data_IF_062301463404
#
_entry.id   IF_062301463404
#
_cell.length_a   1.000
_cell.length_b   1.000
_cell.length_c   1.000
_cell.angle_alpha   90.00
_cell.angle_beta   90.00
_cell.angle_gamma   90.00
#
_symmetry.space_group_name_H-M   'P 1'
#
loop_
_entity.id
_entity.type
_entity.pdbx_description
1 polymer ?
#
# COMPACT_ATOMS: atom_id res chain seq x y z
N UNK A 1 8.18 -0.54 -23.65
CA UNK A 1 7.40 -0.12 -23.09
C UNK A 1 7.98 0.19 -21.66
N UNK A 2 6.65 1.65 -20.83
CA UNK A 2 7.10 1.68 -19.42
C UNK A 2 7.04 0.41 -18.39
N UNK A 3 7.79 0.36 -17.60
CA UNK A 3 7.71 -0.92 -16.60
C UNK A 3 7.06 -0.46 -15.30
N UNK A 4 5.99 -1.14 -14.74
CA UNK A 4 4.94 -1.06 -13.56
C UNK A 4 6.22 -1.29 -12.58
N UNK A 5 5.64 -0.41 -11.10
CA UNK A 5 6.51 -1.17 -10.25
C UNK A 5 5.98 -2.40 -9.92
N UNK A 6 6.59 -3.05 -9.18
CA UNK A 6 6.20 -4.60 -8.13
C UNK A 6 4.84 -4.47 -7.33
N UNK A 7 3.58 -4.45 -7.18
CA UNK A 7 3.04 -4.11 -6.62
C UNK A 7 3.01 -4.80 -5.39
N UNK A 8 3.32 -3.99 -3.85
CA UNK A 8 3.21 -4.46 -2.62
C UNK A 8 1.84 -4.27 -1.99
N UNK A 9 1.77 -4.95 -0.63
CA UNK A 9 0.95 -5.21 -0.32
C UNK A 9 0.94 -4.36 1.38
N UNK A 10 0.10 -3.19 1.79
CA UNK A 10 0.42 -2.66 2.98
C UNK A 10 -0.46 -3.45 4.04
N UNK A 11 0.21 -3.51 5.18
CA UNK A 11 -0.08 -3.91 6.55
C UNK A 11 -0.40 -2.94 7.77
N UNK A 12 -1.40 -2.66 8.01
CA UNK A 12 -1.68 -2.18 9.11
C UNK A 12 -2.29 -2.55 10.54
N UNK A 13 -1.73 -2.49 11.35
CA UNK A 13 -2.16 -3.08 12.27
C UNK A 13 -2.77 -2.29 13.21
N UNK A 14 -4.00 -2.40 14.45
CA UNK A 14 -4.42 -1.49 15.35
C UNK A 14 -2.92 -1.07 16.57
N UNK A 15 -2.78 0.29 17.24
CA UNK A 15 -2.06 0.44 18.19
C UNK A 15 -2.16 -0.53 18.79
N UNK A 16 -2.99 -0.85 19.35
CA UNK A 16 -3.09 -1.93 20.51
C UNK A 16 -2.84 -1.97 21.75
N UNK A 17 -2.59 -0.72 22.44
CA UNK A 17 -2.03 0.09 23.02
C UNK A 17 -3.19 -0.48 24.61
N UNK A 18 -4.38 -0.66 24.34
CA UNK A 18 -5.07 -0.88 25.68
C UNK A 18 -5.50 -2.40 26.09
N UNK A 19 -5.08 -3.21 24.82
CA UNK A 19 -4.87 -4.54 25.47
C UNK A 19 -3.86 -5.83 24.70
N UNK A 20 -4.03 -6.86 25.07
CA UNK A 20 -2.61 -8.02 24.63
C UNK A 20 -3.19 -8.52 23.23
N UNK A 21 -4.46 -8.27 23.06
CA UNK A 21 -4.60 -8.89 21.67
C UNK A 21 -4.08 -7.87 20.35
N UNK A 22 -3.93 -6.45 20.82
CA UNK A 22 -3.17 -5.17 20.11
C UNK A 22 -1.38 -4.93 19.65
N UNK A 23 -1.21 -5.98 21.44
CA UNK A 23 0.10 -6.26 20.85
C UNK A 23 0.69 -7.17 19.34
N UNK A 24 -0.58 -8.56 19.72
CA UNK A 24 -0.31 -9.28 18.90
C UNK A 24 -0.73 -8.63 17.26
N UNK A 25 -1.54 -8.18 17.34
CA UNK A 25 -1.36 -7.37 15.73
C UNK A 25 0.04 -7.03 15.16
N UNK A 26 0.48 -6.02 16.27
CA UNK A 26 1.72 -5.69 16.02
C UNK A 26 2.94 -5.95 15.84
N UNK A 27 2.91 -7.27 16.53
CA UNK A 27 3.67 -8.01 16.24
C UNK A 27 3.77 -9.38 15.07
N UNK A 28 2.58 -9.73 14.76
CA UNK A 28 2.42 -10.26 13.47
C UNK A 28 2.10 -9.69 12.64
N UNK A 29 1.94 -8.07 12.28
CA UNK A 29 2.75 -7.13 11.29
C UNK A 29 3.88 -7.51 10.65
N UNK A 30 4.49 -7.38 11.97
CA UNK A 30 6.43 -7.36 11.98
C UNK A 30 6.62 -8.75 11.89
N UNK A 31 6.54 -9.80 11.74
CA UNK A 31 6.69 -11.21 11.59
C UNK A 31 5.79 -10.94 10.21
N UNK A 32 5.23 -10.64 9.58
CA UNK A 32 4.64 -10.55 8.02
C UNK A 32 5.79 -10.21 7.66
N UNK A 33 6.34 -8.79 8.21
CA UNK A 33 7.05 -8.01 7.26
C UNK A 33 8.18 -8.01 7.16
N UNK A 34 9.14 -9.04 8.43
CA UNK A 34 10.63 -9.49 8.52
C UNK A 34 10.29 -10.84 8.02
N UNK A 35 9.50 -11.80 8.13
CA UNK A 35 9.78 -13.16 8.08
C UNK A 35 8.92 -14.31 7.03
N UNK A 36 8.06 -13.52 6.74
CA UNK A 36 7.18 -14.54 5.83
C UNK A 36 7.03 -13.38 4.36
N UNK A 37 6.97 -12.23 4.03
CA UNK A 37 7.03 -11.79 3.06
C UNK A 37 7.28 -10.24 2.66
N UNK A 38 8.59 -10.21 3.07
CA UNK A 38 9.30 -8.94 3.39
C UNK A 38 9.87 -8.07 2.17
N UNK A 39 10.00 -8.94 0.71
CA UNK A 39 9.99 -8.32 -0.52
C UNK A 39 8.34 -8.12 -1.15
N UNK A 40 7.54 -8.21 -0.55
CA UNK A 40 6.23 -8.36 -1.18
C UNK A 40 5.39 -7.30 0.23
N UNK A 41 5.57 -7.03 1.26
CA UNK A 41 4.84 -6.09 2.08
C UNK A 41 5.98 -5.17 2.47
N UNK A 42 4.46 -3.75 3.08
CA UNK A 42 5.27 -2.59 4.08
C UNK A 42 3.95 -2.44 5.00
N UNK A 43 5.03 -2.17 6.07
CA UNK A 43 4.14 -1.85 7.16
C UNK A 43 3.65 -0.06 7.27
N UNK A 44 2.01 0.13 7.58
CA UNK A 44 1.42 1.27 7.84
C UNK A 44 1.95 1.40 9.30
N UNK A 45 2.18 3.05 9.51
CA UNK A 45 1.68 3.13 10.79
C UNK A 45 0.58 3.49 11.69
N UNK A 46 -0.19 3.19 12.07
CA UNK A 46 -1.79 3.88 12.11
C UNK A 46 -1.32 4.82 13.32
N UNK A 47 -0.70 5.09 14.10
CA UNK A 47 -0.55 6.24 14.78
C UNK A 47 -0.50 7.78 13.81
N UNK A 48 0.44 7.31 12.90
CA UNK A 48 0.87 8.35 12.10
C UNK A 48 0.23 8.55 10.88
N UNK A 49 -0.44 7.69 10.30
CA UNK A 49 -1.81 7.05 9.63
C UNK A 49 -3.17 8.31 10.06
N UNK A 50 -3.15 8.25 11.16
CA UNK A 50 -4.25 8.99 12.49
C UNK A 50 -3.56 10.35 12.04
N UNK A 51 -2.49 10.82 12.57
CA UNK A 51 -2.25 11.99 12.72
C UNK A 51 -2.18 12.85 11.43
N UNK A 52 -2.17 12.21 10.01
CA UNK A 52 -2.55 13.10 9.08
C UNK A 52 -0.78 12.78 8.10
N UNK A 53 -0.25 11.35 8.38
CA UNK A 53 0.82 10.89 7.07
C UNK A 53 0.28 10.40 5.80
N UNK A 54 0.90 11.75 5.49
CA UNK A 54 -0.38 11.49 3.93
C UNK A 54 0.54 10.44 2.76
N UNK A 55 2.10 10.25 3.40
CA UNK A 55 2.49 9.24 3.01
C UNK A 55 2.01 7.68 3.03
N UNK A 56 1.79 7.08 3.87
CA UNK A 56 0.93 6.55 4.29
C UNK A 56 -0.79 6.13 4.23
N UNK A 57 -1.08 7.15 3.98
CA UNK A 57 -2.51 7.08 3.33
C UNK A 57 -2.59 7.32 2.01
N UNK A 58 -1.57 8.30 1.50
CA UNK A 58 -1.34 7.64 -0.33
C UNK A 58 -1.12 6.18 -0.62
N UNK A 59 -0.61 5.30 -0.26
CA UNK A 59 -0.22 4.29 0.09
C UNK A 59 -0.88 3.32 -0.11
N UNK A 60 -2.03 3.56 1.08
CA UNK A 60 -3.25 3.36 1.76
C UNK A 60 -4.62 2.64 0.25
N UNK A 61 -3.91 4.05 0.11
CA UNK A 61 -5.02 4.92 -1.24
C UNK A 61 -4.92 3.96 -2.57
N UNK A 62 -3.76 3.92 -3.01
CA UNK A 62 -3.41 3.02 -4.21
C UNK A 62 -2.89 1.55 -3.95
N UNK A 63 -2.51 1.12 -2.86
CA UNK A 63 -2.45 -0.16 -2.88
C UNK A 63 -2.77 -1.17 -1.61
N UNK A 64 -3.46 -2.21 -1.99
CA UNK A 64 -4.28 -3.29 -1.41
C UNK A 64 -3.35 -2.99 -0.08
N UNK A 65 -3.96 -3.06 0.47
CA UNK A 65 -3.78 -2.93 2.44
C UNK A 65 -5.32 -3.62 3.08
N UNK A 66 -4.48 -4.70 3.71
CA UNK A 66 -5.00 -5.68 5.10
C UNK A 66 -4.92 -5.22 6.39
N UNK A 67 -5.80 -5.03 7.18
CA UNK A 67 -5.96 -4.42 8.24
C UNK A 67 -5.91 -5.18 9.14
N UNK A 68 -5.12 -4.98 10.21
CA UNK A 68 -4.91 -6.47 11.85
C UNK A 68 -5.59 -5.51 13.03
N UNK A 69 -6.75 -5.59 13.27
CA UNK A 69 -7.17 -5.59 14.33
C UNK A 69 -7.49 -6.08 15.71
N UNK A 70 -7.32 -5.85 16.75
CA UNK A 70 -6.56 -6.74 18.21
C UNK A 70 -8.09 -6.97 18.21
N UNK A 71 -9.34 -5.78 17.92
CA UNK A 71 -10.63 -6.32 18.72
C UNK A 71 -11.60 -5.64 18.07
N UNK A 72 -13.08 -5.88 17.94
CA UNK A 72 -14.44 -5.79 17.39
C UNK A 72 -14.03 -3.87 17.06
N UNK A 73 -13.63 -3.31 17.68
CA UNK A 73 -13.53 -1.67 17.81
C UNK A 73 -13.10 -1.35 16.04
N UNK A 74 -12.78 -2.50 15.40
CA UNK A 74 -11.35 -1.87 14.10
C UNK A 74 -10.90 -0.85 13.90
N UNK A 75 -9.96 -0.40 14.80
CA UNK A 75 -9.66 0.84 14.79
C UNK A 75 -8.68 0.84 13.36
N UNK A 76 -7.56 0.14 13.08
CA UNK A 76 -7.00 -0.14 11.54
C UNK A 76 -7.41 0.61 10.72
N UNK A 77 -8.83 -0.91 10.46
CA UNK A 77 -9.91 -0.65 9.54
C UNK A 77 -10.52 0.37 8.43
N UNK A 78 -11.12 0.71 9.88
CA UNK A 78 -11.79 2.10 10.37
C UNK A 78 -11.34 2.97 10.00
N UNK A 79 -9.96 3.53 10.25
CA UNK A 79 -9.11 4.25 10.21
C UNK A 79 -8.51 4.37 8.21
N UNK A 80 -8.52 3.38 7.48
CA UNK A 80 -8.09 2.72 6.51
C UNK A 80 -9.18 3.22 5.48
N UNK A 81 -10.20 2.99 5.77
CA UNK A 81 -11.50 3.36 5.43
C UNK A 81 -12.10 4.94 5.31
N UNK A 82 -11.98 5.61 6.30
CA UNK A 82 -11.91 6.90 6.35
C UNK A 82 -11.57 7.38 5.67
N UNK A 83 -9.51 7.59 5.57
CA UNK A 83 -8.97 8.15 4.83
C UNK A 83 -8.34 7.54 3.73
N UNK A 84 -8.22 6.33 3.54
CA UNK A 84 -7.95 5.65 2.09
C UNK A 84 -8.70 4.54 1.43
N UNK A 85 -9.80 4.65 1.90
CA UNK A 85 -10.88 3.64 1.47
C UNK A 85 -10.59 2.69 1.86
N UNK A 86 -11.43 1.82 1.47
CA UNK A 86 -11.80 0.05 2.19
C UNK A 86 -10.71 -0.66 2.31
N UNK A 87 -10.49 -1.40 3.54
CA UNK A 87 -9.41 -1.87 3.45
C UNK A 87 -9.85 -3.34 2.50
N UNK A 88 -8.34 -3.92 1.84
CA UNK A 88 -8.39 -5.43 0.68
C UNK A 88 -8.86 -6.39 1.50
N UNK A 89 -8.27 -6.69 2.81
CA UNK A 89 -8.97 -7.40 4.18
C UNK A 89 -8.74 -7.03 5.43
N UNK A 90 -9.73 -7.40 6.06
CA UNK A 90 -9.42 -7.02 7.43
C UNK A 90 -9.53 -8.84 8.59
N UNK A 91 -8.84 -8.79 9.45
CA UNK A 91 -8.47 -9.60 10.36
C UNK A 91 -8.46 -9.31 11.96
N UNK A 92 -9.29 -10.00 12.45
CA UNK A 92 -9.77 -9.40 13.81
C UNK A 92 -8.89 -10.48 14.75
N UNK A 93 -8.41 -10.43 15.44
CA UNK A 93 -7.06 -11.10 16.38
C UNK A 93 -8.39 -11.82 17.51
N UNK A 94 -9.23 -11.41 18.19
CA UNK A 94 -10.06 -11.92 18.82
C UNK A 94 -11.14 -13.23 18.33
N UNK A 95 -11.32 -12.51 17.08
CA UNK A 95 -12.25 -13.37 16.30
C UNK A 95 -11.28 -14.86 15.33
N UNK A 96 -10.09 -14.75 15.38
CA UNK A 96 -9.18 -15.72 14.60
C UNK A 96 -8.84 -16.65 16.51
N UNK A 97 -8.49 -15.76 17.50
CA UNK A 97 -7.93 -17.07 18.60
C UNK A 97 -9.08 -17.07 19.82
N UNK A 98 -10.36 -16.72 19.49
CA UNK A 98 -11.15 -16.05 21.03
C UNK A 98 -10.93 -15.18 21.48
N UNK A 99 -12.23 -14.54 21.98
CA UNK A 99 -11.81 -13.12 22.90
C UNK A 99 -11.94 -13.30 24.23
N UNK A 100 -11.68 -14.94 24.72
CA UNK A 100 -11.80 -15.01 26.07
C UNK A 100 -10.41 -15.49 26.29
N UNK A 101 -9.55 -15.99 25.29
CA UNK A 101 -8.43 -16.56 25.30
C UNK A 101 -7.10 -15.44 25.98
N UNK A 102 -6.48 -15.69 27.17
CA UNK A 102 -5.55 -14.31 28.16
C UNK A 102 -4.20 -14.93 27.05
N UNK A 103 -3.86 -13.68 26.81
CA UNK A 103 -3.08 -13.87 25.71
C UNK A 103 -1.60 -12.71 26.60
N UNK A 104 -1.97 -13.13 27.75
CA UNK A 104 -0.72 -12.31 28.34
C UNK A 104 -1.58 -10.29 28.92
N UNK A 105 -0.24 -9.34 28.88
CA UNK A 105 -1.04 -8.27 28.98
C UNK A 105 -0.56 -7.59 28.01
N UNK A 106 -0.76 -5.83 27.85
CA UNK A 106 -0.62 -5.18 26.28
C UNK A 106 0.90 -5.32 26.41
N UNK A 107 1.71 -5.07 27.02
CA UNK A 107 3.31 -5.14 27.26
C UNK A 107 4.46 -6.20 27.07
N UNK A 108 3.34 -7.23 27.40
CA UNK A 108 3.91 -8.26 27.93
C UNK A 108 3.04 -9.58 27.67
N UNK A 109 3.18 -10.43 26.27
CA UNK A 109 2.58 -11.54 25.61
C UNK A 109 3.26 -13.04 26.38
N UNK A 110 2.19 -13.67 27.13
CA UNK A 110 2.55 -14.86 27.33
C UNK A 110 2.61 -15.72 26.76
N UNK A 111 3.06 -17.47 26.65
CA UNK A 111 2.89 -18.43 25.92
C UNK A 111 2.16 -18.25 24.58
N UNK A 112 0.53 -18.15 25.41
CA UNK A 112 -0.47 -18.25 24.47
C UNK A 112 -0.74 -17.28 23.43
N UNK A 113 0.00 -15.96 23.77
CA UNK A 113 0.16 -14.78 22.67
C UNK A 113 1.03 -14.64 22.03
N UNK A 114 2.05 -15.53 22.27
CA UNK A 114 2.97 -15.49 21.11
C UNK A 114 2.88 -16.72 20.13
N UNK A 115 1.60 -18.10 20.45
CA UNK A 115 1.32 -18.37 19.35
C UNK A 115 0.31 -17.58 18.76
N UNK A 116 -0.49 -16.75 19.27
CA UNK A 116 -1.29 -16.19 18.81
C UNK A 116 -0.78 -15.29 17.87
N UNK A 117 0.26 -14.80 17.51
CA UNK A 117 1.27 -14.10 16.40
C UNK A 117 1.94 -14.67 15.80
N UNK A 118 1.86 -15.89 15.74
CA UNK A 118 1.95 -17.39 14.82
C UNK A 118 0.95 -16.83 14.15
N UNK A 119 -0.21 -17.62 14.71
CA UNK A 119 -1.41 -17.91 13.83
C UNK A 119 -1.89 -16.64 13.19
N UNK A 120 -1.91 -15.20 13.74
CA UNK A 120 -2.56 -13.98 12.98
C UNK A 120 -1.24 -14.27 11.85
N UNK A 121 -0.02 -14.23 12.09
CA UNK A 121 1.12 -13.68 10.63
C UNK A 121 0.71 -14.86 9.54
N UNK A 122 0.67 -16.03 10.18
CA UNK A 122 0.18 -17.35 9.20
C UNK A 122 -1.90 -17.22 8.38
N UNK A 123 -2.53 -16.59 9.67
CA UNK A 123 -3.58 -16.14 8.42
C UNK A 123 -3.54 -15.14 7.39
N UNK A 124 -2.61 -14.33 7.87
CA UNK A 124 -2.87 -12.63 7.24
C UNK A 124 -1.26 -13.11 5.54
N UNK A 125 -0.19 -14.05 5.40
CA UNK A 125 0.23 -14.25 4.87
C UNK A 125 -0.33 -14.53 3.18
N UNK A 126 -1.09 -15.75 2.86
CA UNK A 126 -1.96 -15.90 2.37
C UNK A 126 -2.83 -14.88 1.65
N UNK A 127 -3.26 -13.92 2.52
CA UNK A 127 -4.13 -12.48 2.09
C UNK A 127 -3.39 -12.12 1.20
N UNK A 128 -1.86 -11.85 1.67
CA UNK A 128 -0.80 -11.07 0.54
C UNK A 128 -0.86 -11.90 -0.75
N UNK A 129 -0.79 -13.09 -0.64
CA UNK A 129 -0.07 -13.90 -1.86
C UNK A 129 -1.94 -13.65 -2.80
N UNK A 130 -2.73 -13.70 -2.62
CA UNK A 130 -3.69 -13.53 -3.00
C UNK A 130 -4.31 -12.13 -3.55
N UNK A 131 -3.95 -11.09 -2.80
CA UNK A 131 -3.67 -10.19 -3.22
C UNK A 131 -2.44 -9.34 -4.18
N UNK A 132 -1.82 -10.60 -4.55
CA UNK A 132 -0.68 -10.26 -5.41
C UNK A 132 -1.00 -11.26 -6.63
N UNK A 133 -1.65 -11.94 -6.62
CA UNK A 133 -1.59 -13.22 -7.76
C UNK A 133 -0.48 -13.95 -7.03
N UNK A 134 0.11 -14.06 -6.78
CA UNK A 134 1.48 -14.90 -6.36
C UNK A 134 1.04 -16.52 -5.98
N UNK A 135 1.70 -17.61 -6.43
CA UNK A 135 1.38 -18.85 -6.05
C UNK A 135 2.83 -19.00 -4.96
N UNK A 136 2.84 -19.30 -4.01
CA UNK A 136 3.79 -19.54 -2.68
C UNK A 136 4.38 -20.80 -2.88
N UNK A 137 5.67 -21.35 -2.84
CA UNK A 137 5.96 -22.97 -3.01
C UNK A 137 6.15 -22.72 -1.13
N UNK A 138 5.84 -23.94 -1.04
CA UNK A 138 5.90 -24.20 1.38
C UNK A 138 7.34 -24.74 0.94
N UNK A 139 7.95 -25.54 0.31
CA UNK A 139 8.95 -26.40 0.13
C UNK A 139 10.67 -25.56 0.57
N UNK A 140 10.27 -24.04 -0.56
CA UNK A 140 11.80 -23.55 -0.51
C UNK A 140 11.40 -21.81 0.28
N UNK A 141 10.60 -21.77 0.91
CA UNK A 141 10.20 -20.72 1.55
C UNK A 141 10.31 -19.34 0.51
N UNK A 142 10.25 -19.46 -0.90
CA UNK A 142 10.04 -18.94 -2.00
C UNK A 142 9.26 -18.33 -3.03
N UNK A 143 8.68 -17.00 -3.29
CA UNK A 143 7.48 -17.16 -4.46
C UNK A 143 7.93 -17.99 -5.74
N UNK A 144 7.26 -18.69 -6.17
CA UNK A 144 7.15 -19.81 -7.16
C UNK A 144 7.25 -18.69 -8.45
N UNK A 145 7.91 -18.40 -9.34
CA UNK A 145 8.18 -17.18 -10.68
C UNK A 145 7.69 -18.00 -12.40
N UNK A 146 6.54 -17.40 -12.39
CA UNK A 146 6.45 -17.64 -13.83
C UNK A 146 8.21 -16.48 -14.43
N UNK A 147 8.68 -17.27 -15.46
CA UNK A 147 9.98 -16.80 -15.71
C UNK A 147 9.81 -15.46 -16.20
N UNK A 148 10.51 -14.31 -15.94
CA UNK A 148 11.36 -13.47 -16.91
C UNK A 148 12.13 -12.70 -16.13
N UNK A 149 13.46 -13.11 -16.84
CA UNK A 149 14.78 -12.55 -15.89
C UNK A 149 14.70 -10.87 -16.40
N UNK A 150 16.18 -10.17 -16.22
CA UNK A 150 16.19 -8.95 -15.65
C UNK A 150 16.37 -7.89 -16.43
N UNK A 151 16.50 -6.59 -16.21
CA UNK A 151 17.24 -5.23 -16.22
C UNK A 151 17.03 -4.11 -15.76
N UNK A 152 17.69 -3.37 -15.38
CA UNK A 152 17.67 -2.27 -14.32
C UNK A 152 16.91 -1.17 -14.56
N UNK A 153 15.99 -0.88 -13.24
CA UNK A 153 15.53 1.01 -13.62
C UNK A 153 15.95 1.36 -11.99
N UNK A 154 16.23 2.77 -12.34
CA UNK A 154 16.42 3.59 -10.81
C UNK A 154 15.35 4.05 -10.52
N UNK A 155 14.98 3.47 -8.74
CA UNK A 155 14.57 3.60 -7.69
C UNK A 155 15.14 5.03 -7.10
N UNK A 156 13.78 6.12 -7.19
CA UNK A 156 14.14 7.03 -5.40
C UNK A 156 14.23 5.98 -4.58
N UNK A 157 15.26 5.57 -3.88
CA UNK A 157 15.10 4.97 -2.36
C UNK A 157 14.51 6.02 -1.77
N UNK A 158 13.35 5.67 -0.48
CA UNK A 158 13.07 6.50 0.46
C UNK A 158 13.60 5.48 1.30
N UNK A 159 13.97 6.26 3.04
CA UNK A 159 14.86 5.19 3.48
C UNK A 159 13.94 4.00 4.51
N UNK A 160 12.86 3.46 3.88
CA UNK A 160 11.91 2.60 4.14
C UNK A 160 11.92 1.54 3.35
N UNK A 161 12.74 1.84 1.95
CA UNK A 161 12.52 0.37 1.28
C UNK A 161 11.45 0.71 0.17
N UNK A 162 10.26 1.32 0.18
CA UNK A 162 8.90 0.80 -0.57
C UNK A 162 9.10 2.01 -1.83
N UNK A 163 10.14 1.47 -3.09
CA UNK A 163 10.32 2.45 -4.31
C UNK A 163 8.70 2.77 -4.62
N UNK A 164 8.60 3.94 -4.61
CA UNK A 164 6.88 4.78 -4.86
C UNK A 164 7.50 4.78 -6.49
N UNK A 165 6.25 4.77 -7.41
CA UNK A 165 5.94 4.39 -8.84
C UNK A 165 6.72 5.60 -9.32
N UNK A 166 7.74 6.31 -10.22
CA UNK A 166 7.71 7.42 -10.98
C UNK A 166 7.61 7.16 -12.41
N UNK A 167 6.86 8.38 -12.58
CA UNK A 167 7.11 8.94 -14.23
C UNK A 167 7.86 9.29 -14.36
N UNK A 168 8.86 9.17 -15.13
CA UNK A 168 9.68 10.53 -15.85
C UNK A 168 8.96 10.90 -17.05
N UNK A 169 8.80 12.27 -16.78
CA UNK A 169 8.13 13.24 -18.39
C UNK A 169 8.89 14.16 -18.97
N UNK A 170 8.61 14.69 -19.87
CA UNK A 170 8.79 15.66 -20.32
C UNK A 170 8.46 17.00 -19.99
N UNK A 171 8.36 17.96 -19.84
CA UNK A 171 7.72 19.38 -19.13
C UNK A 171 8.39 20.20 -19.69
N UNK A 172 8.16 21.22 -20.73
CA UNK A 172 8.38 21.89 -21.61
C UNK A 172 10.01 21.09 -22.18
N UNK A 173 10.94 21.57 -21.63
CA UNK A 173 12.69 21.19 -22.37
C UNK A 173 13.67 20.45 -21.04
N UNK A 174 12.74 20.26 -20.35
CA UNK A 174 13.25 19.63 -18.92
C UNK A 174 13.03 18.34 -18.78
N UNK A 175 13.50 17.26 -18.34
CA UNK A 175 13.17 15.83 -18.21
C UNK A 175 12.91 16.25 -16.53
N UNK A 176 11.50 15.53 -15.93
CA UNK A 176 10.87 15.53 -14.60
C UNK A 176 10.99 14.24 -14.30
N UNK A 177 11.26 13.94 -13.02
CA UNK A 177 10.27 12.49 -12.37
C UNK A 177 9.58 12.80 -11.67
N UNK A 178 8.39 12.63 -11.66
CA UNK A 178 7.21 13.04 -10.65
C UNK A 178 7.14 11.20 -10.32
N UNK A 179 6.35 11.77 -8.97
CA UNK A 179 6.26 10.25 -7.94
C UNK A 179 5.17 10.44 -8.23
N UNK A 180 4.01 8.50 -8.11
CA UNK A 180 2.73 8.40 -7.76
C UNK A 180 1.69 8.61 -8.97
N UNK A 181 3.07 9.47 -10.23
CA UNK A 181 1.92 9.10 -11.06
C UNK A 181 1.19 8.23 -11.94
N UNK A 182 1.61 7.63 -12.03
CA UNK A 182 1.27 5.56 -12.63
C UNK A 182 0.35 5.32 -11.95
N UNK A 183 0.40 5.62 -10.51
CA UNK A 183 -0.65 4.79 -9.64
C UNK A 183 -2.19 6.04 -9.58
N UNK A 184 -1.73 7.07 -10.07
CA UNK A 184 -2.60 8.28 -10.07
C UNK A 184 -3.58 8.21 -11.47
N UNK A 185 -2.69 7.71 -12.16
CA UNK A 185 -3.39 7.17 -14.06
C UNK A 185 -4.22 6.03 -13.57
N UNK A 186 -3.65 5.05 -13.25
CA UNK A 186 -4.59 3.94 -12.73
C UNK A 186 -5.99 4.13 -11.83
N UNK A 187 -5.70 4.94 -10.95
CA UNK A 187 -6.64 5.57 -10.14
C UNK A 187 -8.02 5.92 -10.85
N UNK A 188 -7.42 7.03 -11.63
CA UNK A 188 -8.14 7.92 -12.91
C UNK A 188 -9.09 7.13 -13.39
N UNK A 189 -8.60 6.37 -13.99
CA UNK A 189 -9.13 5.15 -15.11
C UNK A 189 -9.97 4.39 -15.04
N UNK A 190 -9.64 4.21 -13.63
CA UNK A 190 -10.67 2.89 -12.82
C UNK A 190 -11.93 3.49 -12.24
N UNK A 191 -11.92 5.23 -11.81
CA UNK A 191 -12.99 6.11 -11.66
C UNK A 191 -13.94 6.37 -12.67
N UNK A 192 -13.58 5.98 -14.00
CA UNK A 192 -13.85 5.95 -15.51
C UNK A 192 -13.99 7.85 -15.50
N UNK A 193 -12.80 8.45 -14.98
CA UNK A 193 -12.29 9.52 -15.63
C UNK A 193 -11.58 9.55 -16.84
N UNK A 194 -11.72 10.24 -17.88
CA UNK A 194 -10.94 10.23 -19.00
C UNK A 194 -10.74 11.70 -19.70
N UNK A 195 -10.02 11.90 -20.22
CA UNK A 195 -8.81 12.63 -21.12
C UNK A 195 -9.55 13.51 -21.51
N UNK A 196 -10.68 13.34 -21.84
CA UNK A 196 -11.70 14.40 -22.95
C UNK A 196 -12.84 14.94 -21.90
N UNK A 197 -13.04 14.80 -20.29
CA UNK A 197 -13.90 15.07 -19.65
C UNK A 197 -13.29 16.01 -19.10
N UNK A 198 -14.34 17.11 -18.80
CA UNK A 198 -13.89 18.56 -18.34
C UNK A 198 -13.24 18.56 -17.15
N UNK A 199 -12.40 19.59 -16.66
CA UNK A 199 -11.57 19.67 -15.08
C UNK A 199 -11.05 18.01 -14.97
N UNK A 200 -10.80 17.08 -15.74
CA UNK A 200 -9.83 15.92 -15.45
C UNK A 200 -8.03 16.54 -15.44
N UNK A 201 -8.07 17.20 -16.38
CA UNK A 201 -6.56 17.78 -16.14
C UNK A 201 -6.31 18.39 -15.00
N UNK A 202 -7.06 19.68 -14.29
CA UNK A 202 -6.44 20.55 -13.78
C UNK A 202 -6.91 19.09 -11.93
N UNK A 203 -7.92 18.29 -12.51
CA UNK A 203 -7.50 17.22 -11.10
C UNK A 203 -6.76 16.47 -10.90
N UNK A 204 -5.94 15.95 -12.01
CA UNK A 204 -4.85 15.28 -12.06
C UNK A 204 -3.51 15.90 -12.07
N UNK A 205 -3.37 17.55 -12.43
CA UNK A 205 -2.23 18.56 -11.35
C UNK A 205 -2.77 18.01 -10.29
N UNK A 206 -3.55 19.16 -9.95
CA UNK A 206 -3.99 18.68 -8.30
C UNK A 206 -3.31 17.56 -7.32
N UNK A 207 -3.64 16.26 -8.07
CA UNK A 207 -3.78 15.50 -7.35
C UNK A 207 -2.05 14.58 -7.22
N UNK A 208 -1.77 15.23 -8.36
CA UNK A 208 0.25 14.90 -8.29
C UNK A 208 0.72 16.50 -7.69
N UNK A 209 0.53 16.90 -7.51
CA UNK A 209 1.08 17.97 -6.55
C UNK A 209 0.92 17.24 -5.13
N UNK A 210 0.16 16.79 -4.79
CA UNK A 210 0.13 15.91 -3.11
C UNK A 210 1.44 15.35 -3.73
N UNK A 211 1.97 15.10 -4.10
CA UNK A 211 3.19 14.09 -3.56
C UNK A 211 4.50 14.88 -4.81
N UNK A 212 4.18 15.75 -5.41
CA UNK A 212 5.36 16.51 -6.04
C UNK A 212 5.16 17.89 -5.94
N UNK A 213 6.78 18.70 -5.81
CA UNK A 213 6.72 19.96 -5.63
C UNK A 213 6.43 20.97 -6.62
N UNK A 214 5.03 21.32 -7.38
CA UNK A 214 5.39 21.86 -8.39
C UNK A 214 4.47 23.21 -8.47
N UNK A 215 5.55 24.49 -9.01
CA UNK A 215 5.51 25.69 -8.31
C UNK A 215 4.24 26.54 -9.52
N UNK A 216 3.54 26.95 -9.04
CA UNK A 216 2.25 27.54 -9.85
C UNK A 216 2.52 28.43 -11.21
N UNK A 217 3.75 29.00 -11.12
CA UNK A 217 4.19 29.72 -12.77
C UNK A 217 4.37 28.06 -13.70
N UNK A 218 4.89 27.31 -13.71
CA UNK A 218 4.69 26.10 -14.66
C UNK A 218 3.95 25.18 -14.91
N UNK A 219 2.75 25.11 -13.45
CA UNK A 219 1.60 24.49 -13.53
C UNK A 219 1.18 24.34 -14.66
N UNK A 220 0.81 25.10 -15.75
CA UNK A 220 -0.18 24.54 -16.63
C UNK A 220 1.04 24.27 -17.79
N UNK A 221 2.16 23.81 -17.56
CA UNK A 221 3.33 22.97 -18.65
C UNK A 221 3.05 21.65 -18.14
N UNK A 222 2.69 21.37 -16.53
CA UNK A 222 2.88 20.11 -15.91
C UNK A 222 1.32 19.39 -16.13
N UNK A 223 0.27 20.13 -16.14
CA UNK A 223 -0.50 19.90 -16.63
C UNK A 223 -1.24 19.52 -18.27
N UNK A 224 -0.35 20.34 -18.92
CA UNK A 224 -0.47 19.14 -20.27
C UNK A 224 0.31 18.70 -20.66
N UNK A 225 1.40 18.38 -19.98
CA UNK A 225 2.44 16.97 -19.59
C UNK A 225 1.50 16.15 -19.26
N UNK A 226 0.88 15.76 -17.74
CA UNK A 226 0.08 14.76 -17.46
C UNK A 226 -1.00 14.68 -17.99
N UNK A 227 -1.73 15.30 -18.70
CA UNK A 227 -2.94 15.12 -19.70
C UNK A 227 -2.70 14.13 -20.81
N UNK A 228 -1.20 14.64 -21.57
CA UNK A 228 -0.89 13.58 -22.72
C UNK A 228 -0.58 12.10 -22.29
N UNK A 229 0.36 12.17 -21.36
CA UNK A 229 1.12 10.67 -20.16
C UNK A 229 -0.46 9.92 -19.91
N UNK A 230 -1.30 10.80 -19.70
CA UNK A 230 -2.60 10.13 -19.37
C UNK A 230 -3.71 9.19 -20.15
N UNK A 231 -3.77 10.32 -21.33
CA UNK A 231 -4.41 9.77 -22.50
C UNK A 231 -3.35 8.55 -23.10
N UNK A 232 -1.79 8.74 -23.62
CA UNK A 232 -1.26 7.38 -23.64
C UNK A 232 -1.51 5.83 -22.83
N UNK A 233 -2.13 6.03 -21.70
CA UNK A 233 -2.06 5.52 -20.51
C UNK A 233 -3.38 4.86 -20.83
N UNK A 234 -5.01 5.45 -21.13
CA UNK A 234 -5.68 5.25 -21.24
C UNK A 234 -6.07 4.27 -22.81
N UNK A 235 -5.28 4.51 -23.54
CA UNK A 235 -5.32 4.24 -25.50
C UNK A 235 -4.60 2.69 -24.80
N UNK A 236 -4.00 2.45 -23.78
CA UNK A 236 -3.06 1.41 -23.68
C UNK A 236 -4.05 0.17 -23.26
N UNK A 237 -4.84 0.76 -22.19
CA UNK A 237 -5.89 0.01 -21.83
C UNK A 237 -7.10 -0.86 -22.71
N UNK A 238 -7.21 0.15 -23.14
CA UNK A 238 -8.53 -0.29 -24.42
C UNK A 238 -7.77 -0.99 -25.94
N UNK A 239 -6.73 -1.38 -25.77
CA UNK A 239 -6.10 -2.04 -26.67
C UNK A 239 -6.04 -3.55 -26.43
#
# INVERSE_FOLDING_TARGET
MPDLPKKKVGIVACSGEEMAAGTVTRLAALKVLEQLRSAETVTICLPLFLAGGEGDRAFARFYPTIAIDGCDKRCAARATEKYSGKPAASVVVTELVGAEVNLGTPRRLNETGRQAVDTVAEAVAPLVDNLLGVKWSRRSGAAVEETSQPEEAVEAKCSCGSGIPVLMLSVADRRETLIAVPAIFEHFYQQGKRPDTNGVAAELLQTTRLYNSIADEVAPAYEAALLREYSHYCQKQEA
#
